data_IF_845012976419
#
_entry.id   IF_845012976419
#
_cell.length_a   1.000
_cell.length_b   1.000
_cell.length_c   1.000
_cell.angle_alpha   90.00
_cell.angle_beta   90.00
_cell.angle_gamma   90.00
#
_symmetry.space_group_name_H-M   'P 1'
#
loop_
_entity.id
_entity.type
_entity.pdbx_description
1 polymer ?
#
# COMPACT_ATOMS: atom_id res chain seq x y z
N UNK A 1 35.26 -33.21 -1.38
CA UNK A 1 35.36 -32.41 -0.12
C UNK A 1 34.48 -31.12 -0.62
N UNK A 2 34.99 -30.09 -1.80
CA UNK A 2 34.51 -29.16 -2.56
C UNK A 2 33.01 -29.45 -2.75
N UNK A 3 31.98 -30.47 -2.87
CA UNK A 3 30.68 -30.08 -3.09
C UNK A 3 29.89 -30.66 -1.64
N UNK A 4 30.36 -30.76 -0.66
CA UNK A 4 29.47 -30.37 0.84
C UNK A 4 29.54 -29.07 0.81
N UNK A 5 30.64 -28.26 1.02
CA UNK A 5 30.72 -26.86 1.31
C UNK A 5 29.77 -26.06 0.34
N UNK A 6 29.72 -26.64 -1.06
CA UNK A 6 28.91 -25.92 -1.43
C UNK A 6 27.50 -26.15 -1.36
N UNK A 7 27.28 -27.31 -0.74
CA UNK A 7 25.50 -27.22 -0.38
C UNK A 7 25.42 -27.13 1.15
N UNK A 8 26.11 -26.57 1.92
CA UNK A 8 26.26 -26.00 3.42
C UNK A 8 26.29 -24.34 3.10
N UNK A 9 26.58 -23.95 2.14
CA UNK A 9 26.80 -22.42 1.26
C UNK A 9 24.97 -22.07 0.81
N UNK A 10 24.94 -23.02 0.30
CA UNK A 10 23.40 -23.05 -0.59
C UNK A 10 22.67 -22.90 0.61
N UNK A 11 22.38 -24.28 1.40
CA UNK A 11 21.24 -24.31 2.54
C UNK A 11 21.19 -22.43 3.05
N UNK A 12 22.79 -22.13 3.78
CA UNK A 12 22.38 -21.14 4.43
C UNK A 12 22.18 -19.66 3.41
N UNK A 13 22.27 -19.27 2.15
CA UNK A 13 21.74 -18.57 1.34
C UNK A 13 19.72 -18.87 1.54
N UNK A 14 19.52 -19.80 1.45
CA UNK A 14 18.33 -20.31 1.52
C UNK A 14 17.66 -20.21 2.60
N UNK A 15 18.14 -20.46 3.67
CA UNK A 15 17.26 -19.58 5.31
C UNK A 15 17.54 -18.61 4.93
N UNK A 16 18.87 -18.02 4.71
CA UNK A 16 18.08 -15.91 4.53
C UNK A 16 17.03 -15.63 3.91
N UNK A 17 17.11 -15.93 2.72
CA UNK A 17 16.11 -15.56 1.56
C UNK A 17 14.56 -16.11 2.64
N UNK A 18 14.79 -17.55 2.40
CA UNK A 18 13.54 -17.86 3.29
C UNK A 18 12.40 -16.76 4.71
N UNK A 19 14.02 -16.40 5.26
CA UNK A 19 13.57 -15.10 6.16
C UNK A 19 13.24 -14.15 6.14
N UNK A 20 14.12 -13.62 5.06
CA UNK A 20 13.58 -12.57 4.39
C UNK A 20 11.74 -12.06 4.00
N UNK A 21 12.15 -13.76 3.02
CA UNK A 21 10.19 -13.65 2.28
C UNK A 21 9.62 -13.85 3.55
N UNK A 22 10.18 -14.49 4.95
CA UNK A 22 8.53 -14.45 5.78
C UNK A 22 8.52 -12.92 6.36
N UNK A 23 9.84 -12.31 6.19
CA UNK A 23 9.41 -11.49 7.08
C UNK A 23 8.72 -10.43 6.03
N UNK A 24 8.73 -10.23 5.04
CA UNK A 24 8.65 -9.21 3.86
C UNK A 24 5.86 -9.99 3.69
N UNK A 25 6.13 -11.43 3.63
CA UNK A 25 4.61 -11.54 3.96
C UNK A 25 4.28 -11.54 5.32
N UNK A 26 4.94 -10.75 6.37
CA UNK A 26 4.30 -11.05 7.37
C UNK A 26 3.78 -9.59 7.58
N UNK A 27 4.60 -8.55 7.28
CA UNK A 27 4.31 -7.26 6.72
C UNK A 27 3.43 -6.60 5.58
N UNK A 28 3.06 -7.60 4.89
CA UNK A 28 1.93 -7.47 4.17
C UNK A 28 0.57 -8.12 4.56
N UNK A 29 0.82 -9.04 5.63
CA UNK A 29 -0.62 -9.63 6.33
C UNK A 29 -0.69 -8.62 7.48
N UNK A 30 0.04 -8.01 8.48
CA UNK A 30 0.00 -7.14 9.27
C UNK A 30 -0.47 -5.84 8.61
N UNK A 31 -0.58 -5.54 7.81
CA UNK A 31 -0.72 -4.19 6.92
C UNK A 31 -1.77 -4.62 6.46
N UNK A 32 -2.88 -5.64 5.97
CA UNK A 32 -4.17 -5.69 5.54
C UNK A 32 -5.17 -5.89 6.80
N UNK A 33 -4.02 -6.09 7.97
CA UNK A 33 -5.22 -6.57 9.29
C UNK A 33 -5.10 -4.80 9.78
N UNK A 34 -4.16 -3.89 9.87
CA UNK A 34 -4.52 -2.85 9.92
C UNK A 34 -5.69 -1.66 9.49
N UNK A 35 -6.13 -1.97 8.31
CA UNK A 35 -6.70 -1.05 7.60
C UNK A 35 -8.26 -1.83 7.50
N UNK A 36 -8.48 -2.82 8.10
CA UNK A 36 -10.00 -3.98 7.35
C UNK A 36 -10.13 -4.23 9.03
N UNK A 37 -9.66 -3.82 9.83
CA UNK A 37 -9.81 -4.29 11.75
C UNK A 37 -10.88 -3.38 12.21
N UNK A 38 -12.20 -3.90 12.34
CA UNK A 38 -12.99 -2.88 13.39
C UNK A 38 -12.20 -2.61 14.53
N UNK A 39 -11.14 -3.41 15.53
CA UNK A 39 -10.92 -2.86 16.97
C UNK A 39 -9.07 -2.26 16.09
N UNK A 40 -8.79 -1.65 15.82
CA UNK A 40 -7.57 -0.55 16.07
C UNK A 40 -7.06 0.16 16.50
N UNK A 41 -5.78 -0.42 17.33
CA UNK A 41 -5.40 0.53 18.02
C UNK A 41 -4.90 2.01 18.50
N UNK A 42 -4.60 2.73 19.37
CA UNK A 42 -5.30 4.51 19.05
C UNK A 42 -3.86 4.76 17.88
N UNK A 43 -2.89 3.91 17.72
CA UNK A 43 -1.73 4.66 16.54
C UNK A 43 -2.34 4.13 15.34
N UNK A 44 -2.75 3.07 14.90
CA UNK A 44 -3.16 2.34 14.25
C UNK A 44 -4.72 3.71 13.79
N UNK A 45 -5.45 3.63 14.58
CA UNK A 45 -6.35 4.79 14.04
C UNK A 45 -6.01 6.28 13.87
N UNK A 46 -4.67 6.68 14.11
CA UNK A 46 -4.10 8.01 14.11
C UNK A 46 -3.60 8.13 12.97
N UNK A 47 -2.86 6.54 12.22
CA UNK A 47 -2.37 6.24 10.77
C UNK A 47 -3.38 6.34 9.71
N UNK A 48 -4.48 5.92 10.55
CA UNK A 48 -5.44 5.33 8.88
C UNK A 48 -6.18 7.09 8.52
N UNK A 49 -6.44 7.96 9.99
CA UNK A 49 -7.01 9.46 9.98
C UNK A 49 -6.30 10.02 9.13
N UNK A 50 -4.80 10.03 9.44
CA UNK A 50 -3.83 10.69 8.67
C UNK A 50 -3.98 10.39 7.10
N UNK A 51 -3.68 9.24 7.09
CA UNK A 51 -3.76 8.66 5.36
C UNK A 51 -5.40 9.43 4.87
N UNK A 52 -6.64 8.96 5.39
CA UNK A 52 -7.73 9.10 4.86
C UNK A 52 -7.63 11.26 5.01
N UNK A 53 -6.88 11.74 5.54
CA UNK A 53 -7.09 13.31 5.59
C UNK A 53 -6.00 13.22 4.29
N UNK A 54 -5.29 13.10 4.03
CA UNK A 54 -4.64 13.39 2.70
C UNK A 54 -4.65 13.09 1.35
N UNK A 55 -5.63 11.84 1.47
CA UNK A 55 -6.36 11.25 0.37
C UNK A 55 -7.62 12.23 0.36
N UNK A 56 -8.23 12.89 1.51
CA UNK A 56 -9.41 13.88 0.96
C UNK A 56 -9.06 15.40 0.53
N UNK A 57 -7.49 15.86 0.73
CA UNK A 57 -7.24 17.12 0.78
C UNK A 57 -6.67 16.74 -0.78
N UNK A 58 -5.78 15.44 -0.83
CA UNK A 58 -5.10 15.92 -2.23
C UNK A 58 -6.48 15.58 -3.69
N UNK A 59 -7.13 14.32 -3.33
CA UNK A 59 -8.25 14.33 -3.86
C UNK A 59 -9.22 15.54 -4.49
N UNK A 60 -9.28 16.03 -3.42
CA UNK A 60 -9.88 17.83 -3.50
C UNK A 60 -8.89 18.71 -4.25
N UNK A 61 -7.65 18.66 -4.07
CA UNK A 61 -6.92 19.24 -4.64
C UNK A 61 -6.20 18.54 -6.58
N UNK A 62 -6.38 17.03 -6.99
CA UNK A 62 -5.76 16.69 -8.05
C UNK A 62 -6.89 15.76 -8.73
N UNK A 63 -8.31 15.21 -7.98
CA UNK A 63 -9.05 14.98 -8.90
C UNK A 63 -9.93 15.86 -9.30
N UNK A 64 -10.16 15.99 -10.72
CA UNK A 64 -11.00 16.66 -11.36
C UNK A 64 -12.17 15.68 -11.87
N UNK A 65 -13.55 15.70 -11.40
CA UNK A 65 -14.23 14.68 -11.96
C UNK A 65 -14.83 14.94 -13.67
N UNK A 66 -14.73 16.13 -13.88
CA UNK A 66 -14.90 16.12 -15.48
C UNK A 66 -13.83 15.56 -16.31
N UNK A 67 -12.51 15.56 -16.12
CA UNK A 67 -11.59 14.79 -16.61
C UNK A 67 -11.12 13.67 -16.40
N UNK A 68 -11.57 12.87 -15.57
CA UNK A 68 -11.69 11.49 -14.73
C UNK A 68 -10.25 11.37 -14.68
N UNK A 69 -9.12 12.45 -14.33
CA UNK A 69 -8.04 12.13 -13.92
C UNK A 69 -7.93 11.66 -12.49
N UNK A 70 -8.52 10.86 -12.27
CA UNK A 70 -8.41 9.58 -10.66
C UNK A 70 -6.77 9.04 -10.89
N UNK A 71 -5.93 8.76 -11.94
CA UNK A 71 -5.43 7.88 -11.93
C UNK A 71 -4.19 8.95 -11.55
N UNK A 72 -4.15 10.13 -12.28
CA UNK A 72 -3.11 10.81 -11.90
C UNK A 72 -3.11 11.71 -10.31
N UNK A 73 -4.21 11.99 -10.26
CA UNK A 73 -4.91 11.96 -8.65
C UNK A 73 -3.55 11.02 -7.48
N UNK A 74 -4.17 9.75 -8.09
CA UNK A 74 -3.69 8.25 -7.15
C UNK A 74 -1.96 8.24 -7.38
N UNK A 75 -1.55 8.64 -8.62
CA UNK A 75 -0.30 8.60 -8.21
C UNK A 75 0.46 9.64 -7.74
N UNK A 76 -0.60 11.31 -7.34
CA UNK A 76 0.88 12.07 -6.92
C UNK A 76 0.04 11.86 -5.10
N UNK A 77 -1.58 10.88 -4.86
CA UNK A 77 -1.38 11.20 -3.37
C UNK A 77 -0.56 9.95 -2.97
N UNK A 78 -0.45 8.84 -3.82
CA UNK A 78 0.08 7.41 -3.05
C UNK A 78 1.54 7.99 -2.29
N UNK A 79 2.55 8.66 -3.20
CA UNK A 79 3.64 8.87 -2.23
C UNK A 79 3.69 9.66 -0.66
N UNK A 80 2.91 10.29 -0.77
CA UNK A 80 2.33 11.10 0.66
C UNK A 80 1.81 9.92 1.79
N UNK A 81 0.95 9.12 1.22
CA UNK A 81 0.51 8.24 2.14
C UNK A 81 1.50 7.07 2.35
N UNK A 82 2.29 6.42 1.35
CA UNK A 82 3.47 5.48 1.49
C UNK A 82 4.21 6.42 2.66
N UNK A 83 5.05 7.38 2.87
CA UNK A 83 5.39 7.99 3.47
C UNK A 83 5.06 7.64 4.90
N UNK A 84 3.56 8.21 4.99
CA UNK A 84 3.55 8.26 6.44
C UNK A 84 3.33 6.79 7.25
N UNK A 85 2.64 5.95 6.01
CA UNK A 85 2.54 4.03 6.77
C UNK A 85 3.99 4.17 6.68
N UNK A 86 4.89 4.16 6.20
CA UNK A 86 6.79 4.18 6.87
C UNK A 86 7.39 4.13 7.77
N UNK A 87 6.71 5.90 8.07
CA UNK A 87 7.32 6.78 9.13
C UNK A 87 6.58 6.09 10.62
N UNK A 88 5.42 5.58 10.72
CA UNK A 88 4.72 4.77 11.67
C UNK A 88 5.45 3.09 11.60
N UNK A 89 6.17 2.59 10.89
CA UNK A 89 7.09 1.42 10.69
C UNK A 89 6.53 0.04 10.28
N UNK A 90 5.66 0.66 9.20
CA UNK A 90 5.22 -0.27 8.36
C UNK A 90 5.89 -0.22 7.17
N UNK A 91 6.41 -1.57 7.10
CA UNK A 91 6.87 -2.01 5.69
C UNK A 91 5.97 -2.45 4.83
N UNK A 92 5.85 -1.32 4.07
CA UNK A 92 4.89 -1.48 2.53
C UNK A 92 5.32 -1.37 1.27
N UNK A 93 4.69 -1.64 0.27
CA UNK A 93 5.53 -1.46 -1.06
C UNK A 93 4.78 -0.34 -1.66
N UNK A 94 4.95 0.76 -2.52
CA UNK A 94 4.26 1.88 -3.22
C UNK A 94 2.80 1.22 -3.96
N UNK A 95 3.34 -0.42 -4.20
CA UNK A 95 2.01 -0.86 -5.28
C UNK A 95 0.88 -1.25 -4.39
N UNK A 96 1.26 -1.45 -3.16
CA UNK A 96 0.08 -1.86 -1.93
C UNK A 96 -0.26 -1.01 -1.41
N UNK A 97 0.25 0.68 -1.48
CA UNK A 97 -0.20 1.72 -1.24
C UNK A 97 -1.15 2.45 -1.71
N UNK A 98 -0.97 2.00 -3.11
CA UNK A 98 -1.73 2.69 -4.28
C UNK A 98 -3.23 1.66 -4.11
N UNK A 99 -2.81 0.65 -3.98
CA UNK A 99 -4.13 -0.64 -3.82
C UNK A 99 -4.70 -0.13 -2.82
N UNK A 100 -4.21 0.63 -1.31
CA UNK A 100 -4.71 0.93 -0.57
C UNK A 100 -5.22 2.30 -0.74
N UNK A 101 -4.74 3.18 -1.43
CA UNK A 101 -5.49 4.18 -1.41
C UNK A 101 -6.64 4.25 -2.38
N UNK A 102 -6.57 3.75 -3.15
CA UNK A 102 -7.87 3.20 -3.76
C UNK A 102 -9.09 2.73 -3.43
N UNK A 103 -9.01 1.29 -2.60
CA UNK A 103 -9.79 0.94 -1.40
C UNK A 103 -10.02 1.62 -0.32
N UNK A 104 -9.44 2.92 0.19
CA UNK A 104 -9.98 4.23 0.72
C UNK A 104 -10.56 5.59 0.50
N UNK A 105 -10.37 5.83 -0.91
CA UNK A 105 -11.40 6.99 -1.45
C UNK A 105 -12.92 6.51 -1.04
N UNK A 106 -13.23 5.83 -0.72
CA UNK A 106 -14.83 5.24 -0.71
C UNK A 106 -15.20 5.88 0.39
N UNK A 107 -14.22 5.89 1.18
CA UNK A 107 -14.41 6.37 2.86
C UNK A 107 -14.29 7.99 3.11
N UNK A 108 -13.54 8.73 1.73
CA UNK A 108 -13.02 10.20 2.17
C UNK A 108 -14.55 11.27 1.52
N UNK A 109 -14.76 12.50 2.12
CA UNK A 109 -16.06 12.72 1.64
C UNK A 109 -16.21 13.12 0.34
N UNK A 110 -14.73 13.32 -0.83
CA UNK A 110 -14.71 13.38 -2.05
C UNK A 110 -15.79 12.17 -2.83
N UNK A 111 -16.75 12.04 -3.38
CA UNK A 111 -17.34 11.07 -4.27
C UNK A 111 -16.37 10.79 -5.43
N UNK A 112 -16.41 9.94 -5.65
CA UNK A 112 -16.13 9.02 -7.07
C UNK A 112 -17.05 7.90 -7.14
N UNK A 113 -17.35 8.04 -8.79
CA UNK A 113 -17.73 6.88 -8.96
C UNK A 113 -17.15 5.40 -9.10
N UNK A 114 -17.90 4.09 -8.74
CA UNK A 114 -17.15 3.16 -8.54
C UNK A 114 -16.90 2.85 -9.73
N UNK A 115 -17.70 3.40 -11.40
CA UNK A 115 -16.72 2.77 -12.23
C UNK A 115 -15.48 3.08 -12.52
N UNK A 116 -14.76 4.83 -12.07
CA UNK A 116 -14.17 5.31 -12.39
C UNK A 116 -12.65 4.69 -11.18
N UNK A 117 -13.20 4.05 -10.07
CA UNK A 117 -12.47 3.36 -9.39
C UNK A 117 -12.41 2.11 -9.85
N UNK A 118 -12.62 1.30 -10.31
CA UNK A 118 -12.67 0.01 -11.33
C UNK A 118 -11.13 0.32 -12.50
N UNK A 119 -11.93 1.27 -13.53
CA UNK A 119 -11.15 1.44 -14.34
C UNK A 119 -9.92 2.09 -14.12
N UNK A 120 -9.59 3.33 -12.54
CA UNK A 120 -8.16 3.31 -12.33
C UNK A 120 -7.37 2.67 -11.92
N UNK A 121 -8.37 1.32 -11.22
CA UNK A 121 -7.17 0.22 -10.76
C UNK A 121 -6.52 -0.84 -12.05
N UNK A 122 -7.27 -0.93 -12.42
CA UNK A 122 -7.24 -1.50 -14.27
C UNK A 122 -5.97 -0.98 -14.99
N UNK A 123 -6.27 0.07 -15.13
CA UNK A 123 -5.03 1.09 -15.57
C UNK A 123 -4.30 1.25 -14.75
N UNK A 124 -3.89 1.54 -13.45
CA UNK A 124 -2.78 1.14 -12.48
C UNK A 124 -2.34 0.02 -12.24
N UNK A 125 -2.64 -1.37 -12.65
CA UNK A 125 -2.16 -2.66 -12.57
C UNK A 125 -1.73 -2.70 -14.13
N UNK A 126 -1.93 -2.27 -15.17
CA UNK A 126 -1.67 -2.69 -16.05
C UNK A 126 0.10 -1.41 -16.36
N UNK A 127 0.29 -0.51 -15.32
CA UNK A 127 1.41 0.30 -15.24
C UNK A 127 2.61 -0.24 -14.71
N UNK A 128 2.90 -1.43 -14.18
CA UNK A 128 3.67 -2.22 -13.50
C UNK A 128 4.24 -3.34 -14.29
#
# INVERSE_FOLDING_TARGET
MGRLIATIAFFACFLIFALIKSLAVGAKTAYKAVFNKPDLNENEQLTLAAALSIIDVGLKQYYDPNHRNLVQAVLTITPKVHDIITHQGYSVTLSDTRDMVLQLIPRVHVYVPQEQLVEAATQLRNRI
#
